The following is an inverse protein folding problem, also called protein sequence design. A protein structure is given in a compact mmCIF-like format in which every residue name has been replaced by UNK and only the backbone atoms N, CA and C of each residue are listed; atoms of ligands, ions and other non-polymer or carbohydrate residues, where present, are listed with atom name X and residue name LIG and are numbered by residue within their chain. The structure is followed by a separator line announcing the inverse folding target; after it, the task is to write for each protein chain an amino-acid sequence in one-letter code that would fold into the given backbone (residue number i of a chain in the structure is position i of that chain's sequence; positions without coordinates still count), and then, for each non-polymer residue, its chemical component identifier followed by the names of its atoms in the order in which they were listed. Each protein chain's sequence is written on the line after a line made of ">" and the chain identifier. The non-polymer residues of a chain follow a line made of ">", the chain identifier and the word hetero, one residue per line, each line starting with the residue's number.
data_IF_820876454382
#
_entry.id   IF_820876454382
#
_cell.length_a   1.000
_cell.length_b   1.000
_cell.length_c   1.000
_cell.angle_alpha   90.00
_cell.angle_beta   90.00
_cell.angle_gamma   90.00
#
_symmetry.space_group_name_H-M   'P 1'
#
loop_
_entity.id
_entity.type
_entity.pdbx_description
1 polymer ?
#
# COMPACT_ATOMS: atom_id res chain seq x y z
N UNK A 1 17.35 9.80 -35.13
CA UNK A 1 16.09 9.51 -35.01
C UNK A 1 15.24 10.47 -33.71
N UNK A 2 15.03 11.55 -33.79
CA UNK A 2 14.62 11.90 -32.21
C UNK A 2 13.23 11.67 -32.29
N UNK A 3 12.68 11.02 -31.43
CA UNK A 3 11.45 10.20 -30.70
C UNK A 3 11.05 11.63 -30.28
N UNK A 4 10.14 12.02 -30.32
CA UNK A 4 9.27 12.96 -30.48
C UNK A 4 8.07 12.79 -28.53
N UNK A 5 9.12 13.16 -27.65
CA UNK A 5 8.24 12.78 -26.44
C UNK A 5 6.96 13.69 -26.56
N UNK A 6 5.52 12.49 -27.15
CA UNK A 6 4.27 13.33 -27.15
C UNK A 6 4.31 13.98 -25.51
N UNK A 7 3.91 15.14 -25.50
CA UNK A 7 4.01 15.51 -24.73
C UNK A 7 2.18 15.11 -23.68
N UNK A 8 2.15 14.11 -23.00
CA UNK A 8 1.14 13.75 -22.24
C UNK A 8 0.52 14.99 -21.40
N UNK A 9 -0.85 15.23 -22.21
CA UNK A 9 -1.29 16.40 -21.78
C UNK A 9 -2.21 15.69 -20.29
N UNK A 10 -2.07 16.51 -19.15
CA UNK A 10 -2.39 16.11 -17.75
C UNK A 10 -4.22 15.99 -17.71
N UNK A 11 -4.50 14.81 -17.65
CA UNK A 11 -5.85 14.69 -17.75
C UNK A 11 -6.39 15.49 -16.68
N UNK A 12 -7.73 15.88 -16.93
CA UNK A 12 -8.57 17.24 -15.71
C UNK A 12 -9.69 15.86 -15.33
N UNK A 13 -9.55 16.64 -14.01
CA UNK A 13 -10.42 16.30 -12.80
C UNK A 13 -11.80 15.09 -13.07
N UNK A 14 -12.50 15.55 -14.34
CA UNK A 14 -13.83 15.08 -14.89
C UNK A 14 -13.45 13.59 -15.68
N UNK A 15 -12.14 13.92 -16.35
CA UNK A 15 -11.63 12.65 -17.49
C UNK A 15 -11.05 11.38 -16.05
N UNK A 16 -10.27 11.69 -14.91
CA UNK A 16 -9.94 11.09 -14.28
C UNK A 16 -11.03 10.36 -13.21
N UNK A 17 -12.20 10.74 -13.06
CA UNK A 17 -13.11 10.26 -12.51
C UNK A 17 -13.46 9.51 -13.31
N UNK A 18 -14.17 9.72 -14.45
CA UNK A 18 -14.97 8.99 -15.20
C UNK A 18 -13.71 7.79 -15.88
N UNK A 19 -12.68 7.69 -15.84
CA UNK A 19 -11.59 7.19 -16.38
C UNK A 19 -12.03 5.65 -15.14
N UNK A 20 -12.03 6.51 -14.14
CA UNK A 20 -11.67 5.36 -12.73
C UNK A 20 -13.46 4.76 -12.52
N UNK A 21 -14.36 5.39 -12.88
CA UNK A 21 -15.62 4.97 -13.18
C UNK A 21 -15.53 3.95 -13.98
N UNK A 22 -15.15 3.80 -15.06
CA UNK A 22 -14.95 2.94 -16.41
C UNK A 22 -14.72 1.81 -16.08
N UNK A 23 -13.21 2.12 -15.73
CA UNK A 23 -12.22 1.08 -15.20
C UNK A 23 -12.60 0.06 -14.21
N UNK A 24 -13.54 0.86 -13.22
CA UNK A 24 -13.86 -0.12 -11.83
C UNK A 24 -14.98 -1.01 -12.47
N UNK A 25 -15.92 -1.00 -13.07
CA UNK A 25 -16.79 -1.76 -13.40
C UNK A 25 -16.74 -3.14 -13.93
N UNK A 26 -16.03 -3.10 -14.49
CA UNK A 26 -15.52 -4.23 -15.36
C UNK A 26 -14.58 -5.34 -13.66
N UNK A 27 -14.24 -4.92 -13.01
CA UNK A 27 -13.37 -5.40 -12.23
C UNK A 27 -14.08 -5.48 -10.48
N UNK A 28 -15.20 -4.61 -10.80
CA UNK A 28 -16.42 -4.61 -9.66
C UNK A 28 -17.33 -5.96 -9.35
N UNK A 29 -17.33 -6.35 -10.63
CA UNK A 29 -17.99 -7.37 -11.56
C UNK A 29 -17.24 -8.63 -11.20
N UNK A 30 -15.88 -8.59 -11.46
CA UNK A 30 -15.41 -9.74 -11.49
C UNK A 30 -14.27 -10.10 -10.12
N UNK A 31 -14.91 -8.93 -8.95
CA UNK A 31 -14.02 -9.19 -7.66
C UNK A 31 -15.00 -9.61 -7.00
N UNK A 32 -15.93 -10.59 -6.15
CA UNK A 32 -16.84 -10.69 -5.00
C UNK A 32 -16.50 -9.85 -3.86
N UNK A 33 -15.43 -10.03 -3.14
CA UNK A 33 -15.04 -9.00 -1.75
C UNK A 33 -15.07 -7.86 -2.22
N UNK A 34 -14.42 -7.57 -3.39
CA UNK A 34 -15.04 -5.68 -3.50
C UNK A 34 -16.30 -5.75 -4.36
N UNK A 35 -16.77 -6.58 -4.51
CA UNK A 35 -18.45 -6.70 -5.64
C UNK A 35 -19.58 -6.06 -3.49
N UNK A 36 -18.59 -6.44 -3.07
CA UNK A 36 -20.07 -6.45 -1.57
C UNK A 36 -19.52 -4.95 -0.83
N UNK A 37 -18.26 -4.19 -0.81
CA UNK A 37 -18.20 -3.72 0.03
C UNK A 37 -19.30 -2.54 -0.12
N UNK A 38 -19.48 -1.63 0.54
CA UNK A 38 -19.79 0.19 0.93
C UNK A 38 -19.63 0.80 -0.45
N UNK A 39 -20.49 1.61 -0.93
CA UNK A 39 -20.41 2.43 -2.21
C UNK A 39 -20.56 3.42 -1.86
N UNK A 40 -19.88 4.71 -2.48
CA UNK A 40 -19.75 5.93 -2.55
C UNK A 40 -21.04 6.32 -3.36
N UNK A 41 -21.33 7.41 -3.20
CA UNK A 41 -22.78 8.54 -4.47
C UNK A 41 -22.19 8.16 -5.75
N UNK A 42 -20.96 7.78 -6.29
CA UNK A 42 -20.74 7.53 -7.51
C UNK A 42 -20.42 5.89 -8.21
N UNK A 43 -20.48 5.40 -6.98
CA UNK A 43 -20.84 3.92 -7.43
C UNK A 43 -19.63 3.37 -7.18
N UNK A 44 -18.39 4.20 -6.31
CA UNK A 44 -17.24 3.72 -6.43
C UNK A 44 -16.91 2.87 -4.85
N UNK A 45 -16.44 1.56 -4.86
CA UNK A 45 -16.62 0.80 -3.13
C UNK A 45 -15.31 2.11 -2.62
N UNK A 46 -15.91 1.72 -1.07
CA UNK A 46 -15.12 2.69 0.00
C UNK A 46 -14.36 1.45 0.94
N UNK A 47 -13.00 1.76 0.51
CA UNK A 47 -12.14 0.66 1.65
C UNK A 47 -12.57 0.98 2.66
N UNK A 48 -12.18 -0.39 3.86
CA UNK A 48 -12.91 -0.44 5.29
C UNK A 48 -12.13 0.37 5.93
N UNK A 49 -10.72 0.79 5.47
CA UNK A 49 -9.40 1.64 6.24
C UNK A 49 -9.39 2.99 5.98
N UNK A 50 -10.51 3.96 5.54
CA UNK A 50 -10.51 4.70 5.01
C UNK A 50 -11.66 5.79 5.88
N UNK A 51 -10.94 7.01 6.28
CA UNK A 51 -11.04 7.72 6.65
C UNK A 51 -12.47 9.09 7.06
N UNK A 52 -13.14 9.26 7.24
CA UNK A 52 -14.02 9.76 7.06
C UNK A 52 -14.62 11.07 7.75
N UNK A 53 -14.97 12.04 7.41
CA UNK A 53 -14.74 13.54 7.27
C UNK A 53 -16.12 13.45 8.89
N UNK A 54 -15.67 14.03 9.85
CA UNK A 54 -16.17 14.46 10.79
C UNK A 54 -17.48 15.31 11.13
N UNK A 55 -18.33 16.26 10.48
CA UNK A 55 -19.11 16.72 10.15
C UNK A 55 -20.30 16.46 9.14
N UNK A 56 -19.34 15.16 8.31
CA UNK A 56 -20.79 14.96 7.00
C UNK A 56 -20.39 13.36 6.76
N UNK A 57 -19.98 12.50 7.13
CA UNK A 57 -19.59 11.34 6.83
C UNK A 57 -18.79 10.68 6.01
N UNK A 58 -18.29 11.61 4.84
CA UNK A 58 -18.02 11.31 3.61
C UNK A 58 -16.82 10.52 3.57
N UNK A 59 -16.72 9.52 2.78
CA UNK A 59 -14.86 9.29 3.03
C UNK A 59 -13.83 10.16 1.94
N UNK A 60 -12.90 10.34 3.10
CA UNK A 60 -11.36 10.69 2.29
C UNK A 60 -10.62 9.64 1.56
N UNK A 61 -10.69 9.04 0.83
CA UNK A 61 -9.89 8.14 0.25
C UNK A 61 -8.46 8.30 0.30
N UNK A 62 -7.92 9.57 0.47
CA UNK A 62 -6.60 9.71 0.74
C UNK A 62 -5.79 9.51 1.99
N UNK A 63 -6.83 9.33 2.99
CA UNK A 63 -6.27 8.99 3.98
C UNK A 63 -7.18 7.90 5.03
N UNK A 64 -6.10 7.60 5.44
CA UNK A 64 -6.24 6.00 6.33
C UNK A 64 -6.64 6.17 7.53
N UNK A 65 -7.82 5.98 7.95
CA UNK A 65 -7.92 5.48 9.42
C UNK A 65 -7.44 4.96 10.41
N UNK A 66 -5.83 5.20 11.13
CA UNK A 66 -5.18 4.49 11.94
C UNK A 66 -5.44 3.67 12.46
N UNK A 67 -6.67 3.81 13.76
CA UNK A 67 -7.55 3.37 14.40
C UNK A 67 -7.99 2.41 13.73
N UNK A 68 -9.18 2.54 12.42
CA UNK A 68 -9.81 1.31 12.18
C UNK A 68 -8.90 0.61 11.25
N UNK A 69 -7.42 0.91 10.79
CA UNK A 69 -6.58 0.20 10.29
C UNK A 69 -5.84 -1.01 11.31
N UNK A 70 -5.22 -0.47 12.12
CA UNK A 70 -5.19 -1.56 13.51
C UNK A 70 -6.14 -2.54 13.93
N UNK A 71 -7.33 -1.98 13.78
CA UNK A 71 -8.44 -3.32 13.59
C UNK A 71 -8.27 -3.96 13.09
N UNK A 72 -8.82 -3.36 11.86
CA UNK A 72 -8.96 -4.79 10.72
C UNK A 72 -7.66 -5.73 10.79
N UNK A 73 -6.87 -4.95 10.86
CA UNK A 73 -5.16 -5.60 11.01
C UNK A 73 -5.37 -6.91 11.52
N UNK A 74 -5.41 -6.54 13.10
CA UNK A 74 -5.53 -7.17 14.31
C UNK A 74 -6.42 -8.32 14.41
N UNK A 75 -7.67 -7.99 13.43
CA UNK A 75 -8.68 -8.56 13.36
C UNK A 75 -8.16 -9.62 12.02
N UNK A 76 -7.15 -9.72 11.45
CA UNK A 76 -7.39 -10.64 10.59
C UNK A 76 -8.03 -10.39 8.88
N UNK A 77 -8.24 -8.96 8.88
CA UNK A 77 -9.54 -8.78 7.74
C UNK A 77 -8.48 -7.65 7.17
N UNK A 78 -8.55 -7.91 5.69
CA UNK A 78 -8.49 -6.95 4.62
C UNK A 78 -8.35 -5.67 5.22
N UNK A 79 -7.47 -4.58 5.01
CA UNK A 79 -7.53 -3.33 4.79
C UNK A 79 -8.53 -2.74 3.70
N UNK A 80 -8.80 -3.26 2.56
CA UNK A 80 -9.72 -2.48 1.87
C UNK A 80 -10.73 -3.23 1.82
N UNK A 81 -10.85 -4.59 1.93
CA UNK A 81 -12.71 -5.23 1.77
C UNK A 81 -13.05 -5.44 3.20
N UNK A 82 -12.57 -4.81 3.86
CA UNK A 82 -12.84 -5.64 5.31
C UNK A 82 -13.05 -6.62 5.77
N UNK A 83 -13.06 -7.86 4.51
CA UNK A 83 -13.25 -9.63 4.81
C UNK A 83 -12.10 -10.08 5.32
N UNK A 84 -12.32 -11.29 6.15
CA UNK A 84 -10.90 -12.12 6.89
C UNK A 84 -9.99 -12.57 5.55
N UNK A 85 -8.62 -12.40 5.86
CA UNK A 85 -7.40 -12.50 4.87
C UNK A 85 -6.93 -14.16 4.99
N UNK A 86 -7.06 -14.78 3.94
CA UNK A 86 -6.18 -15.87 3.79
C UNK A 86 -4.80 -15.58 4.24
N UNK A 87 -4.33 -16.34 5.13
CA UNK A 87 -2.42 -16.39 5.59
C UNK A 87 -1.43 -16.82 3.67
N UNK A 88 -2.37 -17.42 3.01
CA UNK A 88 -2.16 -17.78 1.92
C UNK A 88 -2.54 -16.96 0.80
N UNK A 89 -2.98 -15.77 1.17
CA UNK A 89 -3.03 -14.57 -0.03
C UNK A 89 -3.14 -12.98 0.85
N UNK A 90 -1.98 -12.98 1.42
CA UNK A 90 -1.77 -11.73 2.26
C UNK A 90 -0.74 -10.76 0.77
N UNK A 91 -1.12 -9.40 0.32
CA UNK A 91 -0.65 -8.99 0.10
C UNK A 91 -0.21 -7.65 0.36
N UNK A 92 0.69 -6.63 0.18
CA UNK A 92 1.40 -5.53 0.08
C UNK A 92 1.27 -5.16 -1.35
N UNK A 93 0.97 -3.41 -1.47
CA UNK A 93 1.53 -2.80 -2.91
C UNK A 93 2.69 -1.62 -2.41
N UNK A 94 3.76 -1.69 -3.09
CA UNK A 94 4.86 -0.93 -2.50
C UNK A 94 5.57 -0.74 -3.46
N UNK A 95 6.76 0.41 -3.49
CA UNK A 95 7.63 0.73 -4.70
C UNK A 95 9.15 -0.52 -4.39
N UNK A 96 9.41 -0.38 -6.01
CA UNK A 96 10.27 -1.99 -5.65
C UNK A 96 11.79 -1.32 -4.63
N UNK A 97 12.45 -0.74 -4.09
CA UNK A 97 12.73 0.02 -3.36
C UNK A 97 13.07 -0.05 -2.03
N UNK A 98 11.50 -0.18 -1.43
CA UNK A 98 10.67 -0.45 -0.41
C UNK A 98 10.55 -1.71 -0.24
N UNK A 99 10.43 -2.48 -1.48
CA UNK A 99 10.06 -3.56 -1.20
C UNK A 99 11.23 -4.69 -1.23
N UNK A 100 12.23 -4.75 -2.01
CA UNK A 100 13.44 -5.73 -2.09
C UNK A 100 15.11 -4.97 -1.22
N UNK A 101 14.66 -3.59 -0.51
CA UNK A 101 16.17 -3.23 0.10
C UNK A 101 15.37 -3.64 1.24
N UNK A 102 16.43 -4.32 2.11
CA UNK A 102 16.00 -5.13 3.77
C UNK A 102 15.53 -3.86 4.67
N UNK A 103 16.04 -2.96 4.56
CA UNK A 103 15.86 -2.14 5.56
C UNK A 103 14.36 -0.95 4.88
N UNK A 104 13.71 -1.50 4.18
CA UNK A 104 13.09 -0.87 3.19
C UNK A 104 11.23 -0.95 4.25
N UNK A 105 9.96 -0.22 3.94
CA UNK A 105 9.12 -0.40 4.83
C UNK A 105 7.82 -0.10 4.29
N UNK A 106 7.34 -1.03 4.82
CA UNK A 106 5.73 -1.19 4.02
C UNK A 106 4.83 0.22 4.91
N UNK A 107 4.60 0.41 4.31
CA UNK A 107 3.29 1.68 4.46
C UNK A 107 1.63 1.74 4.10
N UNK A 108 1.64 0.87 3.23
CA UNK A 108 0.28 0.38 3.00
C UNK A 108 0.12 -0.87 3.82
N UNK A 109 -1.39 -0.65 4.67
CA UNK A 109 -2.00 -2.13 4.85
C UNK A 109 -2.09 -3.02 3.97
N UNK A 110 -1.84 -4.38 4.85
CA UNK A 110 -2.07 -5.93 4.23
C UNK A 110 -3.32 -6.17 3.45
N UNK A 111 -3.68 -6.56 2.26
CA UNK A 111 -4.79 -6.73 1.51
C UNK A 111 -4.89 -8.15 0.92
N UNK A 112 -5.95 -8.49 0.77
CA UNK A 112 -6.12 -9.60 -0.42
C UNK A 112 -5.35 -9.74 -1.58
N UNK A 113 -5.84 -10.54 -2.38
CA UNK A 113 -5.65 -10.47 -3.40
C UNK A 113 -6.34 -9.79 -4.59
N UNK A 114 -7.74 -9.72 -5.04
CA UNK A 114 -8.61 -9.26 -5.36
C UNK A 114 -8.58 -7.77 -4.73
N UNK A 115 -8.72 -7.47 -3.33
CA UNK A 115 -8.63 -6.07 -3.21
C UNK A 115 -6.99 -5.58 -3.68
N UNK A 116 -5.66 -6.06 -3.88
CA UNK A 116 -4.80 -6.14 -4.53
C UNK A 116 -4.71 -5.47 -6.38
N UNK A 117 -5.29 -6.45 -6.81
CA UNK A 117 -5.70 -6.35 -8.05
C UNK A 117 -6.97 -5.09 -8.57
N UNK A 118 -7.84 -5.00 -7.35
CA UNK A 118 -8.61 -4.03 -8.19
C UNK A 118 -7.49 -2.74 -7.62
N UNK A 119 -7.30 -2.53 -6.17
CA UNK A 119 -6.58 -1.38 -6.74
C UNK A 119 -5.19 -0.79 -7.39
N UNK A 120 -4.47 -1.85 -7.83
CA UNK A 120 -3.62 -1.19 -8.86
C UNK A 120 -4.17 -0.68 -9.99
N UNK A 121 -5.63 -1.39 -10.54
CA UNK A 121 -6.13 -1.50 -11.80
C UNK A 121 -7.17 -0.12 -11.77
N UNK A 122 -7.75 0.18 -10.26
CA UNK A 122 -8.35 1.17 -10.51
C UNK A 122 -8.23 2.75 -9.49
N UNK A 123 -6.68 2.43 -8.38
CA UNK A 123 -6.70 3.60 -7.83
C UNK A 123 -5.90 5.11 -8.86
N UNK A 124 -6.50 5.80 -8.97
CA UNK A 124 -5.59 7.47 -10.03
C UNK A 124 -4.20 7.12 -9.07
N UNK A 125 -3.75 6.93 -7.99
CA UNK A 125 -2.53 7.21 -7.71
C UNK A 125 -1.46 5.65 -8.12
N UNK A 126 -1.93 4.70 -8.52
CA UNK A 126 -1.10 3.55 -9.21
C UNK A 126 -1.09 3.69 -10.30
N UNK A 127 -2.48 3.97 -11.24
CA UNK A 127 -2.94 4.14 -12.33
C UNK A 127 -2.51 5.53 -13.83
N UNK A 128 -2.42 6.54 -13.06
CA UNK A 128 -2.02 7.62 -13.67
C UNK A 128 -1.22 8.66 -13.09
N UNK A 129 0.05 8.54 -14.49
CA UNK A 129 1.37 9.12 -14.70
C UNK A 129 1.28 11.02 -14.12
N UNK A 130 1.78 10.96 -12.86
CA UNK A 130 2.36 12.37 -12.34
C UNK A 130 0.40 13.15 -11.64
N UNK A 131 -0.14 12.05 -10.85
CA UNK A 131 -1.19 11.98 -10.36
C UNK A 131 -1.05 13.10 -9.25
N UNK A 132 -0.99 14.17 -9.33
CA UNK A 132 -1.04 15.47 -8.39
C UNK A 132 -2.07 15.50 -8.32
N UNK A 133 -2.75 15.21 -6.97
CA UNK A 133 -4.32 15.72 -7.35
C UNK A 133 -4.91 15.12 -5.43
N UNK A 134 -4.30 15.71 -4.49
CA UNK A 134 -5.11 15.75 -3.56
C UNK A 134 -6.21 17.31 -3.43
N UNK A 135 -7.35 16.80 -3.11
CA UNK A 135 -8.49 17.99 -2.86
C UNK A 135 -7.87 18.81 -1.69
N UNK A 136 -8.75 20.10 -1.72
CA UNK A 136 -8.05 20.98 -0.65
C UNK A 136 -8.14 20.29 0.48
N UNK A 137 -9.44 19.67 0.75
CA UNK A 137 -9.79 18.98 2.13
C UNK A 137 -8.79 17.33 2.35
N UNK A 138 -8.64 16.99 1.32
CA UNK A 138 -7.72 15.87 1.27
C UNK A 138 -5.95 16.17 1.44
N UNK A 139 -5.76 16.96 1.23
CA UNK A 139 -4.58 18.19 1.05
C UNK A 139 -4.47 18.67 2.30
N UNK A 140 -5.29 19.40 3.08
CA UNK A 140 -5.58 20.04 4.29
C UNK A 140 -5.70 18.91 5.44
N UNK A 141 -6.53 17.42 5.38
CA UNK A 141 -6.79 16.83 6.11
C UNK A 141 -5.52 15.47 6.52
N UNK A 142 -4.34 15.69 5.63
CA UNK A 142 -2.90 14.96 5.23
C UNK A 142 -2.02 15.85 6.06
N UNK A 143 -2.31 17.45 5.95
CA UNK A 143 -1.40 18.15 6.77
C UNK A 143 -1.25 18.72 8.09
N UNK A 144 -2.05 17.98 8.81
CA UNK A 144 -1.99 18.60 10.11
C UNK A 144 -0.87 18.54 10.82
N UNK A 145 0.42 18.31 10.71
CA UNK A 145 2.11 18.46 11.25
C UNK A 145 2.80 18.53 10.30
N UNK A 146 2.44 18.81 8.71
CA UNK A 146 4.09 19.33 7.88
C UNK A 146 4.23 20.31 8.21
N UNK A 147 5.50 20.58 9.04
CA UNK A 147 6.11 21.80 9.31
C UNK A 147 6.39 22.40 7.40
N UNK A 148 6.43 23.72 7.60
CA UNK A 148 6.40 24.27 5.79
C UNK A 148 7.48 24.35 5.23
N UNK A 149 8.92 23.75 6.49
CA UNK A 149 10.45 23.76 5.55
C UNK A 149 10.35 22.14 4.72
N UNK A 150 8.91 21.08 4.62
CA UNK A 150 9.48 19.80 3.90
C UNK A 150 8.84 20.49 2.20
N UNK A 151 8.12 21.46 2.41
CA UNK A 151 7.06 21.42 0.60
C UNK A 151 8.03 21.84 -0.67
N UNK A 152 9.36 21.24 -0.43
CA UNK A 152 10.21 21.64 -1.42
C UNK A 152 10.48 19.65 -2.38
N UNK A 153 9.89 18.90 -2.03
CA UNK A 153 9.72 17.41 -2.48
C UNK A 153 8.54 17.72 -3.18
N UNK A 154 8.41 17.69 -4.86
CA UNK A 154 7.80 17.15 -5.87
C UNK A 154 7.35 15.83 -5.92
N UNK A 155 6.06 15.73 -4.91
CA UNK A 155 5.53 14.45 -4.88
C UNK A 155 5.77 13.62 -6.47
N UNK A 156 6.81 12.77 -6.99
CA UNK A 156 6.48 12.26 -8.12
C UNK A 156 6.14 10.84 -8.11
N UNK A 157 4.56 10.91 -9.12
CA UNK A 157 4.06 8.92 -8.51
C UNK A 157 5.22 8.28 -9.46
N UNK A 158 5.51 6.77 -8.46
CA UNK A 158 6.51 5.76 -8.76
C UNK A 158 6.14 5.91 -10.32
N UNK A 159 6.72 5.35 -11.10
CA UNK A 159 7.28 4.96 -12.50
C UNK A 159 6.47 3.62 -12.83
N UNK A 160 6.58 2.37 -11.15
CA UNK A 160 6.34 1.42 -11.23
C UNK A 160 5.97 1.07 -9.78
N UNK A 161 5.42 -0.13 -9.64
CA UNK A 161 5.04 -0.27 -8.29
C UNK A 161 5.36 -2.08 -8.54
N UNK A 162 5.21 -2.93 -7.03
CA UNK A 162 5.41 -4.01 -6.95
C UNK A 162 4.44 -4.48 -6.04
N UNK A 163 3.77 -5.40 -5.82
CA UNK A 163 2.92 -6.36 -5.36
C UNK A 163 3.49 -7.28 -4.67
N UNK A 164 3.50 -7.63 -3.83
CA UNK A 164 4.84 -8.44 -2.92
C UNK A 164 3.24 -9.46 -2.03
N UNK A 165 3.94 -10.72 -2.62
CA UNK A 165 2.73 -11.86 -1.83
C UNK A 165 3.81 -12.38 -0.43
N UNK A 166 3.32 -11.63 1.25
CA UNK A 166 4.37 -12.28 1.63
C UNK A 166 4.02 -13.28 2.63
N UNK A 167 4.78 -14.29 3.51
CA UNK A 167 4.67 -15.35 4.39
C UNK A 167 4.55 -15.25 5.51
N UNK A 168 4.37 -13.59 5.98
CA UNK A 168 4.59 -13.25 7.32
C UNK A 168 4.59 -12.01 7.35
N UNK A 169 4.75 -11.34 8.37
CA UNK A 169 5.21 -9.55 8.88
C UNK A 169 4.99 -9.84 10.16
N UNK A 170 5.26 -8.19 10.65
CA UNK A 170 4.92 -7.66 11.90
C UNK A 170 4.48 -6.03 11.69
N UNK A 171 3.48 -5.78 12.50
CA UNK A 171 3.32 -4.44 12.30
C UNK A 171 4.27 -3.45 13.74
N UNK A 172 4.60 -2.41 13.36
CA UNK A 172 4.75 -1.27 14.53
C UNK A 172 4.37 0.13 14.56
N UNK A 173 3.95 0.60 15.50
CA UNK A 173 3.10 2.02 15.68
C UNK A 173 4.22 3.09 15.53
N UNK A 174 3.21 4.30 14.88
CA UNK A 174 4.69 5.08 13.96
C UNK A 174 3.90 6.67 15.14
N UNK A 175 4.11 7.80 14.35
CA UNK A 175 3.65 9.19 14.72
C UNK A 175 2.70 9.07 13.57
N UNK A 176 2.71 8.61 12.18
CA UNK A 176 2.01 8.84 10.88
C UNK A 176 1.51 7.54 10.81
N UNK A 177 0.96 6.85 11.83
CA UNK A 177 0.29 5.64 11.41
C UNK A 177 0.65 3.76 11.52
N UNK A 178 0.78 3.05 10.76
CA UNK A 178 1.16 2.09 10.90
C UNK A 178 2.61 1.55 10.07
N UNK A 179 3.45 0.83 10.12
CA UNK A 179 5.07 0.08 9.51
C UNK A 179 4.62 -1.03 9.60
N UNK A 180 4.72 -1.82 8.32
CA UNK A 180 5.01 -3.19 8.61
C UNK A 180 6.15 -3.73 7.54
N UNK A 181 6.38 -4.50 8.73
CA UNK A 181 7.77 -4.89 8.77
C UNK A 181 7.45 -6.54 8.16
N UNK A 182 8.05 -6.89 6.27
CA UNK A 182 7.66 -7.95 5.84
C UNK A 182 8.40 -8.91 5.99
N UNK A 183 8.52 -10.46 6.06
CA UNK A 183 9.32 -11.46 5.66
C UNK A 183 9.72 -11.29 3.71
N UNK A 184 10.84 -10.94 3.98
CA UNK A 184 11.46 -11.31 2.29
C UNK A 184 10.85 -12.49 2.08
N UNK A 185 11.13 -13.53 2.58
CA UNK A 185 10.68 -14.90 1.90
C UNK A 185 9.05 -15.08 1.10
N UNK A 186 9.39 -14.25 0.58
CA UNK A 186 7.55 -13.46 -0.77
C UNK A 186 7.64 -15.12 -1.20
N UNK A 187 6.24 -15.03 -1.42
CA UNK A 187 6.09 -16.21 -2.29
C UNK A 187 5.64 -16.29 -3.60
N UNK A 188 5.63 -14.67 -3.91
CA UNK A 188 4.88 -14.00 -5.21
C UNK A 188 5.74 -12.93 -5.19
N UNK A 189 5.64 -11.96 -6.64
CA UNK A 189 6.55 -10.86 -6.84
C UNK A 189 5.53 -10.41 -7.98
N UNK A 190 4.55 -9.46 -7.94
CA UNK A 190 4.37 -8.89 -9.81
C UNK A 190 4.77 -7.58 -9.51
N UNK A 191 5.40 -6.90 -11.14
CA UNK A 191 5.69 -5.69 -11.19
C UNK A 191 4.48 -5.04 -12.22
N UNK A 192 4.54 -3.83 -11.53
CA UNK A 192 3.24 -2.88 -12.24
C UNK A 192 3.49 -2.15 -12.96
N UNK A 193 3.02 -1.38 -14.22
CA UNK A 193 3.14 -0.45 -14.59
C UNK A 193 1.49 0.04 -14.83
N UNK A 194 1.43 1.69 -14.23
CA UNK A 194 0.14 2.29 -14.40
C UNK A 194 -0.88 0.65 -14.12
N UNK A 195 -1.44 0.54 -15.25
CA UNK A 195 -3.03 -0.87 -14.63
C UNK A 195 -2.53 -2.03 -15.02
N UNK A 196 -1.38 -2.32 -15.72
CA UNK A 196 -1.36 -3.46 -16.25
C UNK A 196 -0.23 -4.17 -15.25
N UNK A 197 -0.42 -5.72 -14.90
CA UNK A 197 0.95 -6.53 -14.27
C UNK A 197 1.57 -6.85 -15.84
N UNK A 198 2.77 -6.09 -15.20
CA UNK A 198 4.03 -6.94 -16.59
C UNK A 198 4.74 -8.12 -16.62
N UNK A 199 4.66 -8.17 -15.02
CA UNK A 199 5.40 -9.82 -14.92
C UNK A 199 5.17 -10.03 -13.32
N UNK A 200 5.41 -11.29 -13.39
CA UNK A 200 4.81 -12.17 -12.11
C UNK A 200 5.96 -13.19 -12.23
N UNK A 201 6.56 -13.40 -10.73
CA UNK A 201 7.46 -14.27 -10.09
C UNK A 201 7.23 -15.08 -9.28
N UNK A 202 7.16 -16.01 -9.11
CA UNK A 202 7.14 -16.96 -8.27
C UNK A 202 8.30 -17.91 -8.31
N UNK A 203 8.24 -18.93 -6.82
CA UNK A 203 8.85 -19.53 -6.70
C UNK A 203 10.59 -19.57 -6.36
N UNK A 204 11.57 -20.04 -6.95
CA UNK A 204 12.93 -19.60 -7.13
C UNK A 204 13.39 -18.28 -7.90
N UNK A 205 12.51 -17.31 -9.14
CA UNK A 205 12.60 -16.78 -9.22
C UNK A 205 12.74 -15.11 -8.13
N UNK A 206 11.81 -15.54 -7.02
CA UNK A 206 11.71 -14.30 -5.91
C UNK A 206 13.09 -14.47 -5.43
N UNK A 207 13.72 -15.31 -5.23
CA UNK A 207 15.10 -15.27 -4.38
C UNK A 207 16.04 -13.97 -5.38
N UNK A 208 15.89 -14.54 -6.46
CA UNK A 208 16.87 -13.91 -7.22
C UNK A 208 16.75 -12.33 -7.40
N UNK A 209 15.31 -11.82 -7.05
CA UNK A 209 14.90 -10.44 -7.48
C UNK A 209 14.92 -9.68 -5.72
N UNK A 210 15.11 -10.65 -5.16
CA UNK A 210 15.76 -10.33 -3.75
C UNK A 210 17.28 -9.97 -3.49
N UNK A 211 17.83 -10.81 -4.28
CA UNK A 211 19.30 -10.62 -4.01
C UNK A 211 19.41 -9.70 -4.93
N UNK A 212 19.31 -9.41 -5.66
CA UNK A 212 19.64 -8.12 -6.81
C UNK A 212 19.11 -6.77 -5.75
N UNK A 213 18.01 -6.05 -5.04
CA UNK A 213 17.99 -5.52 -3.64
C UNK A 213 18.72 -5.53 -3.10
N UNK A 214 19.47 -6.74 -2.04
CA UNK A 214 20.65 -6.64 -1.06
C UNK A 214 21.53 -6.32 -2.00
N UNK A 215 21.79 -6.10 -2.98
CA UNK A 215 23.32 -5.59 -3.70
C UNK A 215 23.18 -4.34 -3.87
N UNK A 216 22.32 -3.64 -4.41
CA UNK A 216 21.67 -2.50 -4.19
C UNK A 216 21.83 -1.57 -2.91
N UNK A 217 20.97 -2.61 -1.82
CA UNK A 217 20.98 -2.11 -0.28
C UNK A 217 22.81 -1.54 0.06
N UNK A 218 23.16 -2.67 -0.09
CA UNK A 218 24.33 -2.50 0.14
C UNK A 218 25.06 -1.55 -0.29
N UNK A 219 25.36 -1.06 -1.36
CA UNK A 219 25.93 -0.05 -2.48
C UNK A 219 25.42 1.49 -1.66
N UNK A 220 24.34 1.18 -0.69
CA UNK A 220 23.69 2.36 -0.03
C UNK A 220 24.11 2.70 1.48
N UNK A 221 23.52 1.77 2.31
CA UNK A 221 24.07 0.98 3.67
C UNK A 221 25.10 -0.54 3.89
N UNK A 222 25.62 -0.33 4.48
CA UNK A 222 26.83 -1.73 4.66
C UNK A 222 25.75 -2.62 5.49
N UNK A 223 26.06 -3.70 5.90
CA UNK A 223 25.53 -4.37 6.53
C UNK A 223 24.93 -4.16 8.04
N UNK A 224 26.41 -3.67 8.19
CA UNK A 224 26.74 -3.63 10.13
C UNK A 224 26.30 -2.37 10.36
N UNK A 225 25.68 -1.21 9.83
CA UNK A 225 24.81 -0.95 10.09
C UNK A 225 23.25 -0.49 9.77
N UNK A 226 22.62 -1.94 9.13
CA UNK A 226 21.27 -2.01 9.12
C UNK A 226 20.54 -1.93 10.38
N UNK A 227 18.93 -1.71 10.34
CA UNK A 227 19.00 -1.78 11.61
C UNK A 227 18.38 -3.44 12.03
N UNK A 228 18.43 -3.62 13.51
CA UNK A 228 18.04 -5.30 13.44
C UNK A 228 16.73 -6.25 12.42
N UNK A 229 15.80 -5.23 13.09
CA UNK A 229 14.77 -5.97 11.52
C UNK A 229 15.10 -6.41 10.51
N UNK A 230 16.08 -5.75 10.02
CA UNK A 230 16.30 -6.11 8.31
C UNK A 230 16.89 -7.23 8.48
N UNK A 231 17.64 -7.50 9.13
CA UNK A 231 17.90 -9.06 9.58
C UNK A 231 16.98 -10.34 9.33
N UNK A 232 15.92 -9.69 10.42
CA UNK A 232 14.70 -10.72 10.74
C UNK A 232 13.98 -10.34 9.67
N UNK A 233 14.03 -9.71 8.79
CA UNK A 233 12.87 -10.29 7.51
C UNK A 233 13.61 -10.95 6.04
N UNK A 234 15.07 -11.19 6.34
CA UNK A 234 16.00 -11.48 5.63
C UNK A 234 16.14 -13.26 6.14
N UNK A 235 16.40 -13.60 7.32
CA UNK A 235 16.50 -14.66 8.13
C UNK A 235 15.76 -15.78 8.16
N UNK A 236 14.46 -15.05 7.80
CA UNK A 236 13.13 -16.17 7.90
C UNK A 236 12.50 -15.94 9.46
N UNK A 237 12.92 -15.28 10.58
CA UNK A 237 12.39 -15.20 11.42
C UNK A 237 10.84 -14.51 11.45
N UNK A 238 10.35 -13.71 10.75
CA UNK A 238 9.09 -13.63 10.47
C UNK A 238 8.30 -14.14 9.09
N UNK A 239 8.51 -15.51 9.14
CA UNK A 239 7.75 -16.16 7.82
C UNK A 239 7.07 -17.31 9.24
N UNK A 240 5.58 -17.67 8.51
CA UNK A 240 4.20 -17.33 9.35
C UNK A 240 4.24 -16.78 10.49
N UNK A 241 4.62 -15.43 11.13
CA UNK A 241 4.33 -14.09 11.79
C UNK A 241 3.53 -13.48 11.29
N UNK A 242 2.39 -13.39 11.93
CA UNK A 242 1.18 -12.72 11.88
C UNK A 242 0.47 -12.14 13.30
N UNK A 243 0.18 -10.48 12.98
CA UNK A 243 -0.13 -9.91 14.14
C UNK A 243 -1.33 -10.33 14.64
N UNK A 244 -1.90 -10.85 13.91
CA UNK A 244 -3.76 -11.21 14.26
C UNK A 244 -3.32 -12.48 15.33
N UNK A 245 -2.10 -13.26 15.07
CA UNK A 245 -1.62 -14.10 16.38
C UNK A 245 -1.48 -14.11 17.81
N UNK A 246 -1.39 -12.60 18.21
CA UNK A 246 -0.60 -12.02 19.11
C UNK A 246 -1.93 -10.93 19.71
N UNK A 247 -2.73 -11.43 20.29
CA UNK A 247 -4.00 -10.59 20.61
C UNK A 247 -3.51 -9.14 21.79
N UNK A 248 -2.14 -9.39 22.30
CA UNK A 248 -1.44 -8.01 23.03
C UNK A 248 -0.95 -7.40 22.12
N UNK A 249 -1.12 -7.36 20.99
CA UNK A 249 -0.04 -6.54 20.56
C UNK A 249 -1.91 -5.90 19.57
N UNK A 250 -2.41 -5.85 20.18
CA UNK A 250 -3.38 -5.10 19.23
C UNK A 250 -3.65 -3.94 20.61
N UNK A 251 -4.06 -4.19 21.67
CA UNK A 251 -3.87 -3.25 22.29
C UNK A 251 -3.09 -2.29 22.80
N UNK A 252 -1.50 -2.49 22.59
CA UNK A 252 -0.49 -1.73 22.48
C UNK A 252 -0.62 -0.91 21.46
N UNK A 253 -0.85 -1.47 19.79
CA UNK A 253 -0.72 -0.83 18.87
C UNK A 253 -1.87 0.31 19.34
N UNK A 254 -3.00 0.27 19.57
CA UNK A 254 -3.59 1.09 19.66
C UNK A 254 -3.70 2.34 20.74
N UNK A 255 -3.20 1.67 22.39
CA UNK A 255 -2.48 2.79 23.10
C UNK A 255 -0.89 3.64 22.26
N UNK A 256 -0.69 3.41 21.71
CA UNK A 256 0.57 4.00 20.91
C UNK A 256 -0.23 5.12 19.86
N UNK A 257 -0.95 4.42 19.05
CA UNK A 257 -2.29 5.50 18.05
C UNK A 257 -2.92 6.13 18.82
N UNK A 258 -3.53 6.31 19.62
CA UNK A 258 -3.86 6.92 20.78
C UNK A 258 -3.30 8.44 20.46
N UNK A 259 -2.06 8.39 21.15
CA UNK A 259 -0.78 9.25 21.59
C UNK A 259 -0.69 10.31 20.85
N UNK A 260 -1.24 9.81 19.47
CA UNK A 260 -0.84 10.81 18.36
C UNK A 260 -1.87 11.20 17.42
N UNK A 261 -3.21 10.75 18.19
CA UNK A 261 -4.85 11.74 17.49
C UNK A 261 -5.19 12.22 17.97
#
# INVERSE_FOLDING_TARGET
>A
MTLKYKRLTKMNRAEISRSTKESSKEWIEKFPKVAAMERDPRGLPIPANVSRDSKNGKPIFAITNPIQEIELFCSQKCAVTGTLLNVEDVWFITTPDLAFVPFGLLLDAPMCGEAKDFTLRVCPYFGVRNYDRLSDTQAKAMAPKLSDASSGKRYETPAEFVAVKVTGFQGEPTAEGMRYLPSRHYASIEFWEERSCLRVIDGQGVRAEIAQGLEKASTICPPAQWPSWATMSLDGSLNGRWPWTQPEMKELLLQEARKFA
#
